data_IF_244306775452
#
_entry.id   IF_244306775452
#
_cell.length_a   1.000
_cell.length_b   1.000
_cell.length_c   1.000
_cell.angle_alpha   90.00
_cell.angle_beta   90.00
_cell.angle_gamma   90.00
#
_symmetry.space_group_name_H-M   'P 1'
#
loop_
_entity.id
_entity.type
_entity.pdbx_description
1 polymer ?
#
# COMPACT_ATOMS: atom_id res chain seq x y z
N UNK A 1 3.45 2.09 29.29
CA UNK A 1 3.69 1.03 28.44
C UNK A 1 4.39 1.33 27.44
N UNK A 2 5.66 1.61 26.87
CA UNK A 2 6.61 2.45 25.92
C UNK A 2 5.39 1.70 24.27
N UNK A 3 5.06 2.97 23.83
CA UNK A 3 4.27 2.65 22.50
C UNK A 3 4.97 2.36 21.29
N UNK A 4 4.97 1.11 21.10
CA UNK A 4 5.67 0.19 19.95
C UNK A 4 5.77 0.70 18.91
N UNK A 5 4.79 1.28 18.47
CA UNK A 5 5.45 2.51 16.69
C UNK A 5 6.46 3.49 17.38
N UNK A 6 6.30 4.04 18.22
CA UNK A 6 7.96 5.09 18.53
C UNK A 6 8.94 4.48 19.10
N UNK A 7 9.15 3.03 19.96
CA UNK A 7 10.24 2.14 19.92
C UNK A 7 10.77 1.70 18.24
N UNK A 8 9.61 1.31 17.45
CA UNK A 8 9.73 0.88 16.08
C UNK A 8 10.91 2.01 15.17
N UNK A 9 9.55 3.18 15.47
CA UNK A 9 10.12 4.16 14.45
C UNK A 9 10.94 4.90 14.86
N UNK A 10 11.58 4.63 16.47
CA UNK A 10 13.13 5.06 16.77
C UNK A 10 14.59 4.42 16.33
N UNK A 11 14.39 3.17 15.73
CA UNK A 11 15.65 2.51 15.15
C UNK A 11 16.40 2.90 13.82
N UNK A 12 17.34 2.92 14.29
CA UNK A 12 18.33 3.78 13.18
C UNK A 12 17.90 2.81 11.55
N UNK A 13 17.63 1.67 12.01
CA UNK A 13 17.11 0.82 10.32
C UNK A 13 15.90 1.03 10.04
N UNK A 14 15.22 1.73 10.72
CA UNK A 14 14.01 2.29 10.28
C UNK A 14 13.79 3.76 10.04
N UNK A 15 14.00 3.71 8.79
CA UNK A 15 13.53 5.45 8.08
C UNK A 15 13.13 4.87 6.86
N UNK A 16 12.97 6.62 6.09
CA UNK A 16 12.68 6.83 5.10
C UNK A 16 10.87 5.96 4.50
N UNK A 17 11.01 5.18 3.34
CA UNK A 17 9.49 4.37 3.32
C UNK A 17 9.00 3.67 4.37
N UNK A 18 10.00 3.04 4.66
CA UNK A 18 9.91 1.65 5.58
C UNK A 18 8.94 2.30 6.90
N UNK A 19 9.96 3.53 7.54
CA UNK A 19 9.14 4.45 8.34
C UNK A 19 7.89 4.59 8.35
N UNK A 20 7.70 5.02 7.35
CA UNK A 20 6.05 5.51 6.86
C UNK A 20 5.13 4.22 6.80
N UNK A 21 5.58 3.10 6.28
CA UNK A 21 4.72 2.15 6.20
C UNK A 21 4.60 1.90 7.55
N UNK A 22 5.17 1.53 8.47
CA UNK A 22 5.01 1.05 9.92
C UNK A 22 4.12 1.74 10.72
N UNK A 23 4.20 3.44 10.45
CA UNK A 23 3.26 4.28 10.89
C UNK A 23 2.20 3.91 10.53
N UNK A 24 1.99 3.98 9.42
CA UNK A 24 0.53 3.94 8.16
C UNK A 24 -0.09 2.54 9.18
N UNK A 25 0.90 0.92 8.64
CA UNK A 25 0.22 0.19 9.08
C UNK A 25 -0.39 0.35 11.11
N UNK A 26 0.56 0.53 11.90
CA UNK A 26 -0.31 0.96 13.11
C UNK A 26 -1.37 2.04 13.06
N UNK A 27 -1.28 2.48 12.28
CA UNK A 27 -2.74 3.26 12.16
C UNK A 27 -3.76 3.22 11.85
N UNK A 28 -3.73 1.28 11.00
CA UNK A 28 -4.51 0.99 9.94
C UNK A 28 -4.94 -0.38 11.57
N UNK A 29 -6.21 0.69 12.48
CA UNK A 29 -6.26 -0.30 13.52
C UNK A 29 -7.88 -0.90 12.96
N UNK A 30 -8.27 -1.68 13.10
CA UNK A 30 -10.05 -2.21 12.72
C UNK A 30 -11.27 -1.30 12.91
N UNK A 31 -10.72 -0.73 14.34
CA UNK A 31 -11.73 0.43 14.58
C UNK A 31 -11.68 1.77 14.34
N UNK A 32 -10.55 2.10 13.24
CA UNK A 32 -10.44 3.49 12.82
C UNK A 32 -11.13 3.28 11.58
N UNK A 33 -11.88 1.92 10.83
CA UNK A 33 -11.97 2.19 9.21
C UNK A 33 -13.75 2.17 9.31
N UNK A 34 -14.04 2.97 8.42
CA UNK A 34 -15.68 3.11 8.24
C UNK A 34 -15.76 2.79 7.01
N UNK A 35 -16.23 0.95 6.80
CA UNK A 35 -16.80 0.78 5.42
C UNK A 35 -17.96 0.98 5.28
N UNK A 36 -18.33 1.26 5.81
CA UNK A 36 -20.04 1.78 5.38
C UNK A 36 -20.16 3.17 4.16
N UNK A 37 -19.13 3.79 3.94
CA UNK A 37 -19.34 5.37 3.35
C UNK A 37 -19.08 4.50 1.91
N UNK A 38 -20.14 5.08 1.14
CA UNK A 38 -19.83 4.79 -0.52
C UNK A 38 -19.08 5.93 -1.15
N UNK A 39 -17.67 5.50 -1.46
CA UNK A 39 -16.82 6.31 -1.76
C UNK A 39 -16.18 6.37 -3.01
N UNK A 40 -16.18 7.55 -3.48
CA UNK A 40 -15.80 7.70 -4.96
C UNK A 40 -14.36 7.59 -5.00
N UNK A 41 -14.29 6.15 -5.59
CA UNK A 41 -12.59 6.25 -6.09
C UNK A 41 -11.73 7.31 -7.52
N UNK A 42 -12.30 7.98 -7.41
CA UNK A 42 -11.68 9.01 -9.32
C UNK A 42 -10.80 9.26 -8.48
N UNK A 43 -10.58 10.36 -7.52
CA UNK A 43 -9.17 11.12 -6.67
C UNK A 43 -8.41 10.04 -6.76
N UNK A 44 -8.49 8.73 -6.07
CA UNK A 44 -7.72 7.77 -5.44
C UNK A 44 -7.32 7.13 -7.32
N UNK A 45 -7.63 6.79 -8.10
CA UNK A 45 -7.21 6.52 -9.32
C UNK A 45 -6.23 7.49 -10.21
N UNK A 46 -6.32 8.83 -10.22
CA UNK A 46 -6.18 9.71 -10.37
C UNK A 46 -4.80 9.82 -9.69
N UNK A 47 -4.49 10.14 -8.00
CA UNK A 47 -3.40 10.00 -7.33
C UNK A 47 -2.36 8.81 -7.25
N UNK A 48 -3.30 7.10 -8.05
CA UNK A 48 -2.27 6.64 -8.28
C UNK A 48 -1.93 6.91 -9.71
N UNK A 49 -2.46 7.10 -10.62
CA UNK A 49 -1.89 7.72 -11.98
C UNK A 49 -0.61 8.08 -11.81
N UNK A 50 -0.93 9.65 -11.35
CA UNK A 50 0.49 10.67 -11.03
C UNK A 50 1.53 10.22 -10.04
N UNK A 51 1.25 8.67 -9.27
CA UNK A 51 2.49 7.98 -8.86
C UNK A 51 2.85 7.67 -9.30
N UNK A 52 2.76 6.82 -10.58
CA UNK A 52 3.31 5.91 -11.56
C UNK A 52 3.40 6.41 -13.19
N UNK A 53 3.08 7.42 -13.60
CA UNK A 53 3.30 8.12 -14.82
C UNK A 53 4.55 9.13 -14.83
N UNK A 54 5.08 8.80 -15.44
CA UNK A 54 6.59 9.54 -15.63
C UNK A 54 7.99 8.48 -15.34
N UNK A 55 9.23 9.67 -14.95
CA UNK A 55 10.37 8.40 -15.10
C UNK A 55 10.69 8.66 -13.70
N UNK A 56 9.95 7.29 -13.17
CA UNK A 56 10.73 6.91 -11.62
C UNK A 56 9.10 6.86 -10.91
N UNK A 57 9.08 6.52 -10.08
CA UNK A 57 7.77 5.73 -9.03
C UNK A 57 7.69 6.94 -7.76
N UNK A 58 6.38 7.52 -7.53
CA UNK A 58 6.29 7.98 -5.96
C UNK A 58 5.99 7.13 -5.29
N UNK A 59 6.92 6.34 -4.57
CA UNK A 59 6.66 5.05 -4.15
C UNK A 59 6.04 5.62 -2.28
N UNK A 60 6.14 6.91 -1.94
CA UNK A 60 5.70 7.38 -0.83
C UNK A 60 3.97 7.96 -1.19
N UNK A 61 4.06 8.56 -2.22
CA UNK A 61 2.05 8.71 -2.31
C UNK A 61 1.37 7.13 -2.60
N UNK A 62 1.77 5.88 -3.05
CA UNK A 62 1.71 4.91 -2.99
C UNK A 62 1.20 4.46 -1.66
N UNK A 63 2.26 4.66 -1.25
CA UNK A 63 1.67 3.93 0.46
C UNK A 63 1.14 4.97 1.20
N UNK A 64 1.13 6.12 1.18
CA UNK A 64 -0.08 6.66 1.96
C UNK A 64 -1.43 6.31 1.18
N UNK A 65 -1.27 6.37 -0.14
CA UNK A 65 -2.94 6.15 -0.46
C UNK A 65 -3.09 4.75 -0.03
N UNK A 66 -2.54 3.25 -0.13
CA UNK A 66 -2.89 2.38 0.06
C UNK A 66 -2.56 1.85 1.57
N UNK A 67 -1.94 2.86 2.54
CA UNK A 67 -2.39 2.09 4.00
C UNK A 67 -3.21 2.77 4.54
N UNK A 68 -3.76 3.97 4.31
CA UNK A 68 -4.81 4.58 4.67
C UNK A 68 -6.34 3.94 3.95
N UNK A 69 -6.52 2.60 3.36
CA UNK A 69 -7.44 1.90 2.96
C UNK A 69 -7.62 0.36 3.60
N UNK A 70 -8.70 0.11 3.88
CA UNK A 70 -9.39 -1.26 4.35
C UNK A 70 -8.74 -1.98 3.23
N UNK A 71 -9.25 -3.52 3.75
CA UNK A 71 -9.14 -4.51 2.57
C UNK A 71 -10.29 -4.09 1.56
N UNK A 72 -11.64 -4.18 2.23
CA UNK A 72 -12.75 -3.65 1.16
C UNK A 72 -12.68 -2.80 0.18
N UNK A 73 -12.01 -1.57 0.96
CA UNK A 73 -11.98 -0.27 0.44
C UNK A 73 -11.19 -0.46 -1.07
N UNK A 74 -9.95 -1.22 -0.51
CA UNK A 74 -8.51 -1.78 -1.30
C UNK A 74 -9.09 -2.98 -3.12
N UNK A 75 -10.38 -3.75 -2.62
CA UNK A 75 -10.98 -4.07 -3.60
C UNK A 75 -11.54 -3.58 -4.28
N UNK A 76 -12.89 -2.88 -3.58
CA UNK A 76 -13.24 -1.71 -4.54
C UNK A 76 -12.50 -0.80 -5.52
N UNK A 77 -11.11 -0.22 -4.90
CA UNK A 77 -10.52 0.59 -5.46
C UNK A 77 -9.49 0.11 -6.97
N UNK A 78 -9.25 -1.00 -6.33
CA UNK A 78 -8.92 -2.25 -7.65
C UNK A 78 -9.97 -2.26 -8.78
N UNK A 79 -11.11 -2.15 -8.58
CA UNK A 79 -12.06 -2.71 -9.47
C UNK A 79 -12.11 -1.29 -10.28
N UNK A 80 -12.75 -0.29 -9.26
CA UNK A 80 -12.45 1.18 -9.90
C UNK A 80 -10.97 1.88 -11.30
N UNK A 81 -9.82 1.29 -10.69
CA UNK A 81 -8.43 1.97 -11.58
C UNK A 81 -8.64 0.90 -12.53
N UNK A 82 -9.24 -0.54 -12.51
CA UNK A 82 -9.35 -1.05 -13.70
C UNK A 82 -10.61 -1.03 -14.72
N UNK A 83 -11.14 0.05 -14.45
CA UNK A 83 -12.19 0.34 -14.89
C UNK A 83 -11.97 1.77 -15.78
N UNK A 84 -10.90 2.68 -14.79
CA UNK A 84 -10.44 3.90 -15.54
C UNK A 84 -9.34 3.45 -16.32
N UNK A 85 -8.46 2.44 -16.13
CA UNK A 85 -7.52 2.87 -16.64
C UNK A 85 -7.29 1.09 -17.38
N UNK A 86 -8.00 0.22 -17.95
CA UNK A 86 -7.81 -1.21 -18.42
C UNK A 86 -6.67 -2.02 -17.83
N UNK A 87 -5.88 -1.20 -16.95
CA UNK A 87 -4.72 -2.24 -15.92
C UNK A 87 -5.13 -3.21 -14.76
N UNK A 88 -4.64 -3.77 -14.22
CA UNK A 88 -4.72 -4.48 -12.66
C UNK A 88 -3.61 -3.60 -12.21
N UNK A 89 -4.09 -2.84 -11.20
CA UNK A 89 -3.43 -2.01 -10.21
C UNK A 89 -2.15 -2.73 -9.67
N UNK A 90 -2.42 -4.14 -9.28
CA UNK A 90 -1.26 -5.09 -8.68
C UNK A 90 -0.51 -5.05 -9.92
N UNK A 91 -0.49 -5.31 -11.17
CA UNK A 91 0.80 -5.41 -12.22
C UNK A 91 1.37 -4.23 -12.43
N UNK A 92 0.53 -2.78 -12.52
CA UNK A 92 1.30 -1.93 -12.36
C UNK A 92 2.24 -1.10 -11.74
N UNK A 93 1.79 -1.70 -9.84
CA UNK A 93 2.62 -1.28 -8.99
C UNK A 93 3.48 -2.45 -9.04
N UNK A 94 3.43 -3.45 -9.36
CA UNK A 94 4.96 -4.37 -9.46
C UNK A 94 5.53 -4.44 -10.84
N UNK A 95 5.25 -3.61 -11.78
CA UNK A 95 6.26 -3.37 -12.92
C UNK A 95 6.57 -2.20 -12.67
N UNK A 96 6.50 -1.21 -11.78
CA UNK A 96 6.75 0.04 -11.38
C UNK A 96 7.84 -0.41 -10.09
N UNK A 97 7.93 -1.40 -9.40
CA UNK A 97 8.63 -1.78 -8.32
C UNK A 97 9.93 -2.78 -8.85
N UNK A 98 10.16 -3.09 -10.05
CA UNK A 98 11.22 -3.77 -10.43
C UNK A 98 12.34 -3.04 -10.39
N UNK A 99 12.75 -2.17 -10.42
CA UNK A 99 14.46 -1.54 -10.24
C UNK A 99 15.22 -1.70 -9.71
N UNK A 100 16.79 -1.51 -9.68
CA UNK A 100 17.69 -1.80 -9.02
C UNK A 100 17.98 -1.37 -7.79
N UNK A 101 16.78 -0.38 -7.14
CA UNK A 101 16.76 0.16 -5.86
C UNK A 101 15.76 -0.33 -5.00
N UNK A 102 15.07 -0.95 -5.47
CA UNK A 102 13.78 -1.88 -4.59
C UNK A 102 14.03 -2.96 -4.10
N UNK A 103 14.54 -2.97 -2.76
CA UNK A 103 14.68 -4.01 -1.49
C UNK A 103 13.53 -4.84 -1.71
N UNK A 104 13.68 -6.22 -2.04
CA UNK A 104 12.73 -7.03 -2.11
C UNK A 104 12.10 -7.30 -1.06
N UNK A 105 12.30 -6.56 0.39
CA UNK A 105 11.29 -6.72 1.22
C UNK A 105 9.93 -5.61 1.29
N UNK A 106 10.86 -4.42 1.04
CA UNK A 106 9.98 -3.14 0.47
C UNK A 106 8.85 -3.61 -0.86
N UNK A 107 9.11 -4.14 -1.74
CA UNK A 107 8.26 -4.58 -2.48
C UNK A 107 7.44 -5.65 -1.94
N UNK A 108 7.58 -6.90 -1.11
CA UNK A 108 7.05 -7.66 -0.46
C UNK A 108 5.66 -6.99 0.39
N UNK A 109 6.62 -5.72 1.18
CA UNK A 109 5.15 -4.98 2.21
C UNK A 109 4.01 -4.72 1.33
N UNK A 110 4.57 -3.82 0.42
CA UNK A 110 3.52 -3.05 -0.63
C UNK A 110 2.28 -4.10 -1.55
N UNK A 111 3.14 -5.14 -2.03
CA UNK A 111 2.25 -6.40 -2.66
C UNK A 111 1.19 -6.58 -1.48
N UNK A 112 2.00 -6.57 0.31
CA UNK A 112 0.93 -7.44 0.76
C UNK A 112 0.16 -6.41 1.54
N UNK A 113 0.20 -4.90 1.24
CA UNK A 113 -0.93 -4.10 1.20
C UNK A 113 -2.02 -4.68 0.85
N UNK A 114 -1.87 -4.68 -0.28
CA UNK A 114 -2.89 -5.20 -1.35
C UNK A 114 -3.33 -6.58 -1.80
N UNK A 115 -2.42 -7.64 -0.48
CA UNK A 115 -3.02 -9.31 -0.86
C UNK A 115 -3.48 -9.23 0.43
N UNK A 116 -5.09 -10.07 0.60
CA UNK A 116 -5.96 -10.43 1.40
C UNK A 116 -4.74 -11.25 2.54
N UNK A 117 -4.78 -11.34 4.10
CA UNK A 117 -3.53 -11.67 5.09
C UNK A 117 -3.88 -13.16 4.90
N UNK A 118 -4.83 -13.70 4.41
CA UNK A 118 -4.97 -14.91 3.75
C UNK A 118 -4.47 -15.71 2.82
N UNK A 119 -4.73 -14.93 1.50
CA UNK A 119 -3.44 -15.21 0.76
C UNK A 119 -2.17 -15.09 1.29
N UNK A 120 -1.86 -14.09 1.27
CA UNK A 120 -0.09 -13.95 2.10
C UNK A 120 0.44 -15.11 3.06
N UNK A 121 0.08 -15.83 3.91
CA UNK A 121 0.01 -16.86 4.58
C UNK A 121 -0.06 -18.41 3.47
N UNK A 122 -0.95 -18.40 2.75
CA UNK A 122 -0.85 -19.32 1.27
C UNK A 122 0.37 -19.47 0.84
N UNK A 123 0.89 -17.96 0.40
CA UNK A 123 2.42 -17.82 0.02
C UNK A 123 3.40 -17.96 1.01
N UNK A 124 3.63 -18.18 1.89
CA UNK A 124 4.77 -18.00 3.21
C UNK A 124 4.66 -19.38 3.92
N UNK A 125 3.48 -20.19 3.54
CA UNK A 125 3.62 -21.83 3.88
C UNK A 125 3.81 -22.34 2.81
N UNK A 126 3.96 -22.40 1.64
CA UNK A 126 4.68 -23.20 0.45
C UNK A 126 6.01 -23.04 0.43
#
# INVERSE_FOLDING_TARGET
KKDLIKAVTSEWAVSGDFKRIVKALAKRHPANVNDDTEMDYSADVQAMRDAVEGMGTDEGAIIDLLANKSHKQIEEFREAYKIATGELLRERIRNETTGLFESRLFRETLMGLLTPRTEQIAIYLK
#
